data_IF_210424878403
#
_entry.id   IF_210424878403
#
_cell.length_a   1.000
_cell.length_b   1.000
_cell.length_c   1.000
_cell.angle_alpha   90.00
_cell.angle_beta   90.00
_cell.angle_gamma   90.00
#
_symmetry.space_group_name_H-M   'P 1'
#
loop_
_entity.id
_entity.type
_entity.pdbx_description
1 polymer ?
#
# COMPACT_ATOMS: atom_id res chain seq x y z
N UNK A 1 -28.52 14.30 8.94
CA UNK A 1 -27.00 14.53 8.97
C UNK A 1 -26.82 13.42 7.83
N UNK A 2 -26.66 13.48 6.62
CA UNK A 2 -25.78 12.60 5.28
C UNK A 2 -24.52 12.90 5.44
N UNK A 3 -23.90 11.76 6.12
CA UNK A 3 -22.03 11.44 6.06
C UNK A 3 -21.93 11.45 4.65
N UNK A 4 -21.06 12.33 4.26
CA UNK A 4 -20.62 12.20 2.54
C UNK A 4 -20.14 10.64 2.29
N UNK A 5 -21.01 10.06 1.99
CA UNK A 5 -21.14 8.40 1.17
C UNK A 5 -19.78 8.31 0.58
N UNK A 6 -18.55 7.95 1.40
CA UNK A 6 -17.96 7.49 1.13
C UNK A 6 -17.12 7.41 -0.52
N UNK A 7 -15.86 8.72 -0.70
CA UNK A 7 -15.27 8.29 -1.87
C UNK A 7 -14.84 7.14 -1.78
N UNK A 8 -14.84 6.52 -2.66
CA UNK A 8 -14.38 4.59 -3.13
C UNK A 8 -13.21 5.23 -4.51
N UNK A 9 -12.32 4.96 -3.68
CA UNK A 9 -11.00 5.08 -4.73
C UNK A 9 -10.94 3.75 -5.51
N UNK A 10 -11.36 3.82 -6.78
CA UNK A 10 -11.29 3.14 -7.91
C UNK A 10 -9.68 3.08 -8.03
N UNK A 11 -9.20 1.32 -9.34
CA UNK A 11 -8.27 1.79 -9.75
C UNK A 11 -7.39 1.35 -8.85
N UNK A 12 -5.98 1.99 -9.50
CA UNK A 12 -4.36 1.66 -8.29
C UNK A 12 -3.76 3.09 -8.75
N UNK A 13 -2.60 2.98 -7.94
CA UNK A 13 -2.28 4.80 -7.31
C UNK A 13 -0.32 4.07 -7.39
N UNK A 14 -0.09 5.34 -7.67
CA UNK A 14 1.86 4.99 -7.49
C UNK A 14 1.75 5.55 -6.18
N UNK A 15 2.59 4.68 -5.78
CA UNK A 15 3.10 4.65 -4.35
C UNK A 15 4.84 4.78 -4.33
N UNK A 16 5.06 4.63 -3.27
CA UNK A 16 6.73 5.09 -2.90
C UNK A 16 7.34 4.32 -1.92
N UNK A 17 7.61 3.27 -1.01
CA UNK A 17 8.14 2.82 0.01
C UNK A 17 8.59 3.68 0.83
N UNK A 18 8.97 3.61 2.32
CA UNK A 18 8.93 4.69 3.01
C UNK A 18 9.93 3.97 3.96
N UNK A 19 9.52 2.75 4.32
CA UNK A 19 9.58 1.67 5.18
C UNK A 19 9.54 0.98 4.99
N UNK A 20 10.67 -0.14 5.54
CA UNK A 20 10.35 -1.86 5.05
C UNK A 20 10.29 -3.07 6.74
N UNK A 21 10.75 -2.03 7.63
CA UNK A 21 10.83 -2.68 9.05
C UNK A 21 9.28 -3.05 9.75
N UNK A 22 8.28 -3.83 9.37
CA UNK A 22 7.21 -4.09 9.28
C UNK A 22 7.32 -4.59 11.44
N UNK A 23 6.94 -3.76 12.24
CA UNK A 23 6.94 -4.27 13.48
C UNK A 23 6.08 -5.41 14.04
N UNK A 24 5.05 -5.88 13.20
CA UNK A 24 4.21 -7.17 13.30
C UNK A 24 4.82 -8.52 12.35
N UNK A 25 5.77 -8.36 12.13
CA UNK A 25 6.55 -9.18 10.85
C UNK A 25 5.17 -10.14 10.30
N UNK A 26 4.63 -9.11 9.63
CA UNK A 26 3.04 -9.44 8.76
C UNK A 26 3.80 -9.06 7.56
N UNK A 27 5.10 -9.11 7.17
CA UNK A 27 5.20 -8.56 5.55
C UNK A 27 4.68 -7.53 5.33
N UNK A 28 4.19 -6.09 6.17
CA UNK A 28 3.97 -4.78 5.10
C UNK A 28 4.92 -3.66 5.42
N UNK A 29 4.56 -2.95 4.28
CA UNK A 29 5.75 -1.66 3.88
C UNK A 29 4.80 -0.61 4.14
N UNK A 30 5.55 0.40 4.68
CA UNK A 30 5.30 1.94 4.68
C UNK A 30 5.25 2.65 3.42
N UNK A 31 4.22 3.01 2.83
CA UNK A 31 4.13 3.32 1.16
C UNK A 31 3.81 4.97 1.71
N UNK A 32 4.16 5.48 0.97
CA UNK A 32 3.57 7.03 0.45
C UNK A 32 2.45 7.04 -0.56
N UNK A 33 1.73 7.57 -0.92
CA UNK A 33 0.61 7.87 -2.26
C UNK A 33 0.18 9.42 -2.19
N UNK A 34 1.36 10.09 -3.34
CA UNK A 34 1.36 11.54 -3.43
C UNK A 34 -0.66 12.00 -4.08
N UNK A 35 -0.91 11.01 -4.87
CA UNK A 35 -2.22 11.33 -5.30
C UNK A 35 -3.22 11.23 -4.36
N UNK A 36 -3.34 10.92 -3.12
CA UNK A 36 -4.59 10.57 -2.15
C UNK A 36 -4.03 11.66 -0.96
N UNK A 37 -2.96 12.23 -1.21
CA UNK A 37 -2.31 13.10 0.03
C UNK A 37 -2.09 12.18 1.04
N UNK A 38 -1.75 10.57 1.37
CA UNK A 38 -1.34 9.39 1.79
C UNK A 38 0.25 9.96 2.35
N UNK A 39 1.08 10.35 3.69
CA UNK A 39 2.07 10.92 3.59
C UNK A 39 2.87 9.44 4.12
N UNK A 40 2.40 8.39 5.06
CA UNK A 40 2.53 7.15 5.27
C UNK A 40 1.62 6.24 5.86
N UNK A 41 1.70 5.04 5.51
CA UNK A 41 0.35 3.99 5.69
C UNK A 41 1.08 2.85 5.12
N UNK A 42 0.32 1.57 6.37
CA UNK A 42 1.22 0.20 6.34
C UNK A 42 0.14 -0.21 5.02
N UNK A 43 0.96 -1.23 4.32
CA UNK A 43 0.23 -1.70 3.44
C UNK A 43 0.59 -3.22 3.14
N UNK A 44 0.18 -4.88 3.42
CA UNK A 44 0.56 -5.61 3.07
C UNK A 44 1.18 -5.76 1.52
N UNK A 45 1.67 -6.44 1.17
CA UNK A 45 2.52 -6.34 -0.17
C UNK A 45 2.18 -7.53 -0.66
N UNK A 46 1.67 -7.97 -1.79
CA UNK A 46 1.01 -8.91 -2.39
C UNK A 46 1.56 -9.78 -3.09
N UNK A 47 2.05 -11.19 -2.45
CA UNK A 47 3.65 -11.86 -3.03
C UNK A 47 2.42 -13.18 -3.38
N UNK A 48 3.36 -13.92 -4.30
CA UNK A 48 3.48 -15.13 -4.55
C UNK A 48 3.44 -16.16 -3.35
N UNK A 49 2.25 -17.13 -3.45
CA UNK A 49 2.13 -17.85 -2.59
C UNK A 49 3.54 -18.74 -1.83
N UNK A 50 3.37 -19.12 -0.85
CA UNK A 50 5.32 -19.51 -0.35
C UNK A 50 6.14 -18.77 0.00
N UNK A 51 5.64 -17.20 -0.57
CA UNK A 51 7.25 -16.69 -0.80
C UNK A 51 7.09 -16.16 0.80
N UNK A 52 8.70 -16.40 1.44
CA UNK A 52 8.68 -15.96 2.57
C UNK A 52 9.85 -14.37 2.89
N UNK A 53 9.90 -13.27 3.22
CA UNK A 53 10.63 -12.61 3.97
C UNK A 53 11.42 -11.48 2.21
N UNK A 54 11.13 -11.87 1.18
CA UNK A 54 11.83 -11.00 0.22
C UNK A 54 11.52 -9.44 0.76
N UNK A 55 13.05 -8.89 0.86
CA UNK A 55 13.40 -7.16 1.53
C UNK A 55 12.86 -6.54 0.04
N UNK A 56 12.12 -5.67 0.85
CA UNK A 56 11.44 -4.74 0.06
C UNK A 56 12.61 -3.19 0.10
N UNK A 57 12.44 -2.88 -0.91
CA UNK A 57 13.96 -1.65 -0.62
C UNK A 57 13.16 -0.45 -0.32
N UNK A 58 13.74 0.03 0.19
CA UNK A 58 13.01 1.76 0.95
C UNK A 58 13.73 2.54 -0.19
N UNK A 59 12.26 3.41 -1.21
CA UNK A 59 12.65 4.25 -2.08
C UNK A 59 12.07 3.36 -3.15
N UNK A 60 11.44 2.38 -3.39
CA UNK A 60 11.24 1.89 -4.15
C UNK A 60 9.83 2.01 -5.10
N UNK A 61 9.37 1.81 -6.22
CA UNK A 61 8.19 2.52 -7.01
C UNK A 61 7.20 1.55 -6.54
N UNK A 62 6.38 1.80 -6.34
CA UNK A 62 5.40 0.90 -6.27
C UNK A 62 3.85 0.99 -6.46
N UNK A 63 2.98 -0.22 -6.55
CA UNK A 63 1.46 -0.19 -7.17
C UNK A 63 0.51 -0.49 -5.91
N UNK A 64 -0.68 0.55 -6.10
CA UNK A 64 -1.35 0.16 -4.58
C UNK A 64 -2.78 0.44 -5.10
N UNK A 65 -3.51 -0.43 -4.78
CA UNK A 65 -4.60 -0.73 -4.73
C UNK A 65 -5.64 -0.20 -2.95
N UNK A 66 -6.48 -0.43 -2.79
CA UNK A 66 -7.37 -0.38 -2.02
C UNK A 66 -8.59 -1.97 -2.06
N UNK A 67 -8.77 -2.03 -0.74
CA UNK A 67 -9.66 -3.45 -0.70
C UNK A 67 -11.00 -2.78 -0.81
N UNK A 68 -11.66 -3.00 -1.27
CA UNK A 68 -13.25 -2.25 -1.81
C UNK A 68 -13.23 -0.60 -2.32
N UNK A 69 -11.99 -0.33 -2.45
CA UNK A 69 -11.79 0.56 -2.90
C UNK A 69 -12.00 2.02 -1.55
N UNK A 70 -11.84 1.08 -0.22
CA UNK A 70 -11.39 1.83 1.10
C UNK A 70 -10.03 2.34 1.56
N UNK A 71 -9.63 3.64 1.47
CA UNK A 71 -8.36 4.15 1.44
C UNK A 71 -7.79 3.50 2.55
N UNK A 72 -8.88 3.02 3.62
CA UNK A 72 -7.71 2.58 4.96
C UNK A 72 -7.35 1.44 5.23
N UNK A 73 -7.83 0.23 3.86
CA UNK A 73 -6.92 -0.63 3.58
C UNK A 73 -6.29 -0.68 2.37
N UNK A 74 -5.26 0.26 2.59
CA UNK A 74 -4.02 -0.21 1.01
C UNK A 74 -3.58 -1.68 0.64
N UNK A 75 -3.34 -2.10 -0.51
CA UNK A 75 -2.62 -3.15 -0.91
C UNK A 75 -1.49 -3.13 -1.97
N UNK A 76 -0.05 -3.10 -1.41
CA UNK A 76 0.46 -3.08 -2.46
C UNK A 76 0.70 -4.26 -3.48
N UNK A 77 0.30 -4.20 -4.89
CA UNK A 77 0.40 -4.92 -5.85
C UNK A 77 1.48 -5.02 -6.34
N UNK A 78 2.37 -4.27 -6.38
CA UNK A 78 3.60 -4.85 -7.08
C UNK A 78 4.53 -3.92 -6.86
N UNK A 79 5.62 -3.82 -7.56
CA UNK A 79 7.04 -2.64 -8.19
C UNK A 79 7.19 -2.34 -9.36
N UNK A 80 7.02 -1.24 -9.79
CA UNK A 80 7.59 -0.33 -10.64
C UNK A 80 9.15 -0.39 -10.71
N UNK A 81 9.43 -1.01 -11.91
CA UNK A 81 10.96 -1.11 -12.36
C UNK A 81 11.85 -0.34 -13.43
#
# INVERSE_FOLDING_TARGET
>A
MAGDTGRRYSGVYRGTVQGAGDPLSQGRVQVTIPAMGISSQWAPVCRPAGSVGSAVRVGASCIVAFEGGDPAFPVVMGFVG
#
